data_IF_697260319619
#
_entry.id   IF_697260319619
#
_cell.length_a   1.000
_cell.length_b   1.000
_cell.length_c   1.000
_cell.angle_alpha   90.00
_cell.angle_beta   90.00
_cell.angle_gamma   90.00
#
_symmetry.space_group_name_H-M   'P 1'
#
loop_
_entity.id
_entity.type
_entity.pdbx_description
1 polymer ?
#
# COMPACT_ATOMS: atom_id res chain seq x y z
N UNK A 1 13.78 12.85 5.85
CA UNK A 1 12.49 13.47 4.93
C UNK A 1 11.40 12.05 4.19
N UNK A 2 12.53 11.08 4.31
CA UNK A 2 12.16 10.15 3.83
C UNK A 2 10.95 9.01 4.05
N UNK A 3 10.77 9.32 5.75
CA UNK A 3 9.73 8.83 6.17
C UNK A 3 8.29 8.34 5.60
N UNK A 4 7.95 9.83 4.86
CA UNK A 4 6.85 9.87 3.97
C UNK A 4 6.47 8.41 2.63
N UNK A 5 7.49 8.10 2.18
CA UNK A 5 7.52 7.55 1.45
C UNK A 5 7.43 5.36 1.86
N UNK A 6 7.28 4.94 2.83
CA UNK A 6 7.47 3.88 3.24
C UNK A 6 5.98 4.12 4.46
N UNK A 7 5.02 2.95 3.78
CA UNK A 7 4.20 2.66 4.84
C UNK A 7 4.01 1.24 4.96
N UNK A 8 3.85 0.80 6.36
CA UNK A 8 3.65 -0.87 6.70
C UNK A 8 2.07 -1.38 6.34
N UNK A 9 1.90 -1.95 5.58
CA UNK A 9 0.94 -2.21 4.37
C UNK A 9 -0.04 -3.50 5.56
N UNK A 10 1.22 -4.51 5.83
CA UNK A 10 0.80 -5.52 6.80
C UNK A 10 1.30 -5.54 8.41
N UNK A 11 0.98 -6.69 8.94
CA UNK A 11 1.85 -6.84 10.27
C UNK A 11 3.48 -7.55 9.37
N UNK A 12 3.64 -7.88 8.08
CA UNK A 12 4.92 -8.37 7.22
C UNK A 12 5.59 -7.83 6.45
N UNK A 13 4.38 -6.82 6.04
CA UNK A 13 4.64 -6.33 4.88
C UNK A 13 5.46 -4.74 4.95
N UNK A 14 6.15 -4.22 4.76
CA UNK A 14 6.35 -2.37 3.87
C UNK A 14 6.57 -2.28 2.48
N UNK A 15 5.74 -1.09 1.82
CA UNK A 15 5.96 -1.19 0.96
C UNK A 15 5.97 0.39 0.69
N UNK A 16 6.91 0.52 -0.46
CA UNK A 16 7.51 2.12 -0.75
C UNK A 16 6.29 2.83 -1.46
N UNK A 17 6.27 3.60 -1.59
CA UNK A 17 5.19 4.68 -2.46
C UNK A 17 5.23 4.61 -3.71
N UNK A 18 6.25 5.07 -4.72
CA UNK A 18 6.83 5.20 -5.85
C UNK A 18 6.90 3.77 -6.29
N UNK A 19 7.22 2.63 -5.88
CA UNK A 19 7.33 1.41 -6.61
C UNK A 19 5.84 0.96 -6.61
N UNK A 20 4.41 1.36 -6.19
CA UNK A 20 3.21 0.88 -6.13
C UNK A 20 2.94 1.34 -7.55
N UNK A 21 2.21 0.12 -8.63
CA UNK A 21 1.96 0.53 -9.56
C UNK A 21 0.01 0.98 -9.71
N UNK A 22 -0.41 -0.34 -9.10
CA UNK A 22 -1.86 -0.12 -8.64
C UNK A 22 -2.33 -0.26 -7.30
N UNK A 23 -3.41 0.47 -6.81
CA UNK A 23 -4.21 -0.41 -5.50
C UNK A 23 -5.52 -0.83 -6.41
N UNK A 24 -6.10 -2.32 -5.91
CA UNK A 24 -7.02 -3.07 -6.53
C UNK A 24 -8.23 -2.96 -5.50
N UNK A 25 -8.98 -2.08 -5.96
CA UNK A 25 -10.35 -1.82 -4.95
C UNK A 25 -11.31 -3.00 -5.46
N UNK A 26 -11.66 -3.55 -3.79
CA UNK A 26 -12.63 -4.91 -4.21
C UNK A 26 -12.84 -5.62 -3.17
N UNK A 27 -12.73 -6.97 -3.21
CA UNK A 27 -12.45 -8.28 -1.97
C UNK A 27 -11.16 -8.35 -1.84
N UNK A 28 -10.31 -8.07 -2.41
CA UNK A 28 -9.13 -8.91 -1.67
C UNK A 28 -7.95 -7.23 -1.16
N UNK A 29 -8.55 -6.19 -1.64
CA UNK A 29 -8.19 -4.84 -1.16
C UNK A 29 -6.55 -4.82 -0.69
N UNK A 30 -5.86 -4.96 -2.08
CA UNK A 30 -4.28 -5.52 -2.42
C UNK A 30 -3.26 -3.97 -3.39
N UNK A 31 -2.40 -3.82 -2.94
CA UNK A 31 -1.74 -2.86 -4.21
C UNK A 31 -0.80 -4.30 -4.80
N UNK A 32 -0.63 -3.79 -6.36
CA UNK A 32 0.21 -4.25 -6.93
C UNK A 32 2.08 -3.32 -7.54
N UNK A 33 2.51 -3.81 -6.72
CA UNK A 33 3.89 -3.32 -7.02
C UNK A 33 4.56 -3.46 -8.53
N UNK A 34 5.56 -2.42 -8.70
CA UNK A 34 6.26 -2.43 -9.95
C UNK A 34 6.60 -3.67 -10.72
N UNK A 35 7.28 -4.53 -9.90
CA UNK A 35 7.91 -6.07 -10.18
C UNK A 35 6.33 -6.93 -10.34
N UNK A 36 5.48 -6.78 -10.39
CA UNK A 36 3.85 -7.73 -10.33
C UNK A 36 3.72 -8.07 -8.83
N UNK A 37 4.49 -7.94 -8.21
CA UNK A 37 3.97 -8.71 -6.40
C UNK A 37 2.56 -7.73 -6.19
N UNK A 38 1.74 -8.91 -5.79
CA UNK A 38 0.85 -8.64 -5.40
C UNK A 38 0.94 -8.69 -3.65
N UNK A 39 0.21 -7.23 -2.86
CA UNK A 39 0.48 -7.43 -1.71
C UNK A 39 -0.65 -7.07 -0.92
N UNK A 40 -1.69 -7.99 0.20
CA UNK A 40 -2.73 -7.22 0.58
C UNK A 40 -2.65 -6.49 1.81
N UNK A 41 -3.91 -5.33 1.82
CA UNK A 41 -3.54 -4.28 2.49
C UNK A 41 -4.63 -4.92 3.91
N UNK A 42 -3.97 -4.90 4.67
CA UNK A 42 -4.54 -5.72 5.72
C UNK A 42 -5.92 -4.60 6.46
N UNK A 43 -7.11 -5.30 7.04
CA UNK A 43 -8.48 -4.44 6.95
C UNK A 43 -8.22 -3.30 8.01
N UNK A 44 -7.49 -3.57 8.61
CA UNK A 44 -7.46 -2.16 10.06
C UNK A 44 -6.46 -1.64 9.44
N UNK A 45 -5.66 -1.07 8.81
CA UNK A 45 -5.17 -0.09 7.72
C UNK A 45 -4.98 0.21 6.26
N UNK A 46 -6.45 -0.42 6.18
CA UNK A 46 -7.42 -0.06 4.44
C UNK A 46 -7.21 1.47 5.00
N UNK A 47 -7.60 2.06 5.34
CA UNK A 47 -8.45 3.53 5.86
C UNK A 47 -7.03 4.72 5.47
N UNK A 48 -6.61 3.55 6.58
CA UNK A 48 -4.94 4.75 6.84
C UNK A 48 -4.25 4.55 5.72
N UNK A 49 -4.01 3.53 5.31
CA UNK A 49 -3.68 3.22 3.75
C UNK A 49 -3.70 3.92 2.51
N UNK A 50 -5.16 3.96 2.59
CA UNK A 50 -5.96 5.06 1.44
C UNK A 50 -5.83 6.63 1.52
N UNK A 51 -5.53 6.76 2.84
CA UNK A 51 -5.45 8.55 2.71
C UNK A 51 -3.71 8.85 2.72
N UNK A 52 -2.70 8.23 2.89
CA UNK A 52 -1.44 8.53 2.75
C UNK A 52 -1.53 8.25 1.08
N UNK A 53 -2.00 7.42 0.21
CA UNK A 53 -1.81 7.11 -0.98
C UNK A 53 -3.09 8.24 -1.75
N UNK A 54 -3.58 8.67 -0.87
CA UNK A 54 -3.90 10.14 -1.78
C UNK A 54 -3.24 11.42 -1.38
N UNK A 55 -2.52 11.16 -0.28
CA UNK A 55 -1.62 12.61 -0.23
C UNK A 55 -1.06 13.07 -1.19
N UNK A 56 -0.64 13.92 -2.19
CA UNK A 56 0.38 14.75 -2.71
C UNK A 56 1.88 14.83 -1.99
#
# INVERSE_FOLDING_TARGET
MTKRYFFRIHSSYIVHKIYIKRYLKGDNNSVILSNNIEITVSRRRKNEFLQWLSHK
#
